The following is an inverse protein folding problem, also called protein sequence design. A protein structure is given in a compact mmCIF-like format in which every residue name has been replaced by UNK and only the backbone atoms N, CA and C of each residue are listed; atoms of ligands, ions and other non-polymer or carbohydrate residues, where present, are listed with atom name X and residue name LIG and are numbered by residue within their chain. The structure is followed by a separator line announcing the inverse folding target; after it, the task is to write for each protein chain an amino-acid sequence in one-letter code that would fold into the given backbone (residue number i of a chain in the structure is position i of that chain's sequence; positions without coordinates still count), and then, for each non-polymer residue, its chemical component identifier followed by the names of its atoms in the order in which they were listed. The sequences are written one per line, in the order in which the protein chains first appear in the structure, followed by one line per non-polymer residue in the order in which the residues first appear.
data_IF_236897447442
#
_entry.id   IF_236897447442
#
_cell.length_a   1.000
_cell.length_b   1.000
_cell.length_c   1.000
_cell.angle_alpha   90.00
_cell.angle_beta   90.00
_cell.angle_gamma   90.00
#
_symmetry.space_group_name_H-M   'P 1'
#
loop_
_entity.id
_entity.type
_entity.pdbx_description
1 polymer ?
#
# COMPACT_ATOMS: atom_id res chain seq x y z
N UNK A 1 61.83 -39.91 -38.87
CA UNK A 1 60.37 -40.20 -40.12
C UNK A 1 61.38 -41.05 -40.86
N UNK A 2 61.00 -41.96 -41.65
CA UNK A 2 61.69 -42.39 -42.47
C UNK A 2 61.23 -42.24 -43.88
N UNK A 3 62.22 -41.78 -44.87
CA UNK A 3 62.34 -40.75 -46.02
C UNK A 3 61.77 -41.50 -47.04
N UNK A 4 61.49 -43.21 -47.19
CA UNK A 4 61.44 -44.01 -48.13
C UNK A 4 59.55 -43.91 -48.15
N UNK A 5 58.89 -43.53 -46.89
CA UNK A 5 57.32 -43.23 -46.92
C UNK A 5 56.58 -41.89 -47.33
N UNK A 6 57.50 -41.07 -48.02
CA UNK A 6 57.28 -39.97 -48.22
C UNK A 6 56.98 -39.77 -49.92
N UNK A 7 58.33 -40.42 -50.17
CA UNK A 7 58.12 -40.64 -52.13
C UNK A 7 56.58 -41.63 -52.11
N UNK A 8 56.21 -42.21 -51.73
CA UNK A 8 55.10 -43.17 -52.45
C UNK A 8 53.79 -41.92 -52.26
N UNK A 9 53.71 -40.84 -51.13
CA UNK A 9 53.09 -40.02 -51.34
C UNK A 9 52.97 -39.19 -52.55
N UNK A 10 54.14 -38.61 -52.58
CA UNK A 10 54.63 -38.01 -53.97
C UNK A 10 53.84 -38.74 -55.36
N UNK A 11 53.85 -39.90 -55.20
CA UNK A 11 53.59 -40.49 -56.36
C UNK A 11 52.31 -40.35 -56.56
N UNK A 12 51.51 -40.63 -55.36
CA UNK A 12 50.19 -41.00 -55.34
C UNK A 12 49.46 -38.98 -56.40
N UNK A 13 50.24 -38.06 -55.84
CA UNK A 13 50.04 -36.89 -56.37
C UNK A 13 50.13 -36.36 -57.76
N UNK A 14 51.17 -37.37 -58.35
CA UNK A 14 51.34 -36.91 -59.64
C UNK A 14 50.70 -38.09 -60.57
N UNK A 15 49.51 -38.46 -60.37
CA UNK A 15 49.03 -39.39 -60.97
C UNK A 15 48.25 -38.63 -61.84
N UNK A 16 48.11 -38.08 -63.28
CA UNK A 16 47.35 -38.48 -64.07
C UNK A 16 45.43 -38.35 -64.09
N UNK A 17 44.93 -39.61 -63.37
CA UNK A 17 43.44 -40.43 -63.41
C UNK A 17 43.43 -39.32 -62.04
N UNK A 18 43.99 -38.79 -61.00
CA UNK A 18 43.36 -37.96 -60.04
C UNK A 18 43.40 -36.45 -60.11
N UNK A 19 43.69 -36.01 -61.15
CA UNK A 19 43.98 -34.35 -61.37
C UNK A 19 42.16 -33.93 -61.55
N UNK A 20 41.26 -32.97 -61.05
CA UNK A 20 40.37 -32.42 -60.97
C UNK A 20 40.36 -31.64 -62.36
N UNK A 21 39.61 -32.13 -63.46
CA UNK A 21 39.62 -31.20 -64.63
C UNK A 21 39.53 -29.84 -64.18
N UNK A 22 39.98 -28.70 -65.20
CA UNK A 22 40.07 -27.40 -64.88
C UNK A 22 38.70 -27.05 -64.86
N UNK A 23 38.08 -25.88 -64.10
CA UNK A 23 36.69 -25.93 -63.81
C UNK A 23 36.43 -24.92 -65.24
N UNK A 24 35.30 -25.24 -65.70
CA UNK A 24 34.49 -24.53 -66.60
C UNK A 24 34.55 -22.95 -66.82
N UNK A 25 34.79 -22.22 -67.95
CA UNK A 25 35.16 -20.56 -67.69
C UNK A 25 33.05 -20.12 -67.04
N UNK A 26 33.44 -19.06 -66.07
CA UNK A 26 32.38 -18.75 -65.77
C UNK A 26 31.62 -18.25 -66.73
N UNK A 27 30.60 -18.12 -67.39
CA UNK A 27 29.40 -17.46 -68.28
C UNK A 27 28.96 -16.46 -67.60
N UNK A 28 29.28 -15.20 -68.08
CA UNK A 28 29.30 -13.86 -67.38
C UNK A 28 27.71 -13.78 -67.12
N UNK A 29 27.21 -13.62 -65.79
CA UNK A 29 26.30 -13.58 -65.54
C UNK A 29 25.27 -12.55 -65.93
N UNK A 30 23.96 -12.79 -66.84
CA UNK A 30 23.52 -11.69 -67.48
C UNK A 30 22.83 -10.57 -66.19
N UNK A 31 22.96 -9.25 -67.21
CA UNK A 31 22.67 -7.77 -65.63
C UNK A 31 21.37 -7.92 -64.57
N UNK A 32 21.00 -7.59 -63.96
CA UNK A 32 20.06 -7.91 -63.50
C UNK A 32 18.96 -6.83 -63.28
N UNK A 33 18.24 -6.57 -64.36
CA UNK A 33 17.42 -5.53 -64.52
C UNK A 33 16.35 -5.52 -63.80
N UNK A 34 16.26 -5.01 -62.69
CA UNK A 34 15.50 -5.02 -61.49
C UNK A 34 13.95 -3.96 -62.25
N UNK A 35 12.77 -5.12 -62.28
CA UNK A 35 11.22 -4.53 -62.52
C UNK A 35 11.56 -3.16 -61.29
N UNK A 36 10.75 -2.15 -62.08
CA UNK A 36 10.58 -1.19 -61.18
C UNK A 36 9.30 -1.57 -59.99
N UNK A 37 9.58 -0.92 -58.56
CA UNK A 37 8.79 -1.43 -57.46
C UNK A 37 6.91 -0.62 -57.87
N UNK A 38 6.40 -1.93 -58.36
CA UNK A 38 4.53 -1.23 -58.22
C UNK A 38 4.54 -1.38 -56.30
N UNK A 39 3.91 0.15 -56.03
CA UNK A 39 3.62 -0.04 -54.93
C UNK A 39 2.24 0.26 -55.29
N UNK A 40 1.77 -1.08 -54.30
CA UNK A 40 0.29 -0.81 -54.23
C UNK A 40 -0.30 -0.30 -53.16
N UNK A 41 -0.43 0.48 -53.45
CA UNK A 41 -1.44 1.56 -52.49
C UNK A 41 -2.36 0.63 -51.53
N UNK A 42 -2.70 0.77 -50.12
CA UNK A 42 -3.67 -0.01 -49.83
C UNK A 42 -4.76 0.66 -50.32
N UNK A 43 -5.86 -0.73 -50.85
CA UNK A 43 -7.08 0.73 -51.09
C UNK A 43 -7.67 1.70 -49.53
N UNK A 44 -7.83 2.92 -50.56
CA UNK A 44 -8.15 3.81 -49.68
C UNK A 44 -9.19 3.46 -48.65
N UNK A 45 -8.97 3.76 -47.03
CA UNK A 45 -9.86 3.61 -46.61
C UNK A 45 -11.53 4.17 -46.73
N UNK A 46 -12.48 3.70 -46.33
CA UNK A 46 -13.92 4.10 -47.08
C UNK A 46 -13.48 5.22 -46.03
N UNK A 47 -13.91 6.40 -46.57
CA UNK A 47 -14.04 7.70 -46.19
C UNK A 47 -14.83 7.78 -45.02
N UNK A 48 -14.41 8.03 -43.56
CA UNK A 48 -15.56 7.78 -42.49
C UNK A 48 -17.22 9.05 -43.16
N UNK A 49 -17.81 8.47 -43.04
CA UNK A 49 -19.18 9.08 -43.26
C UNK A 49 -19.04 10.44 -42.33
N UNK A 50 -19.74 11.47 -43.02
CA UNK A 50 -19.60 13.03 -42.55
C UNK A 50 -20.34 13.06 -41.27
N UNK A 51 -21.20 12.53 -41.01
CA UNK A 51 -21.99 11.94 -39.80
C UNK A 51 -21.46 12.37 -38.13
N UNK A 52 -19.96 10.88 -38.88
CA UNK A 52 -19.48 9.80 -37.85
C UNK A 52 -18.53 11.43 -37.63
N UNK A 53 -17.85 12.11 -38.04
CA UNK A 53 -16.78 13.12 -38.59
C UNK A 53 -17.13 14.22 -37.38
N UNK A 54 -18.39 14.32 -37.79
CA UNK A 54 -19.44 15.83 -37.09
C UNK A 54 -19.62 14.95 -35.79
N UNK A 55 -20.10 13.96 -35.04
CA UNK A 55 -19.85 13.07 -33.78
C UNK A 55 -18.94 12.81 -33.16
N UNK A 56 -17.53 12.34 -33.80
CA UNK A 56 -16.07 12.02 -33.47
C UNK A 56 -15.55 14.12 -32.73
N UNK A 57 -15.43 14.71 -33.59
CA UNK A 57 -15.45 16.32 -33.38
C UNK A 57 -16.44 16.71 -31.98
N UNK A 58 -17.70 16.41 -31.90
CA UNK A 58 -18.28 16.38 -30.81
C UNK A 58 -18.12 15.98 -29.33
N UNK A 59 -17.85 14.68 -29.57
CA UNK A 59 -16.88 14.17 -28.60
C UNK A 59 -16.10 14.44 -27.80
N UNK A 60 -14.85 14.72 -29.00
CA UNK A 60 -13.53 15.36 -28.63
C UNK A 60 -13.70 16.49 -27.76
N UNK A 61 -14.61 17.57 -28.08
CA UNK A 61 -15.03 18.80 -27.12
C UNK A 61 -15.69 18.44 -25.87
N UNK A 62 -16.58 17.19 -25.92
CA UNK A 62 -17.07 16.79 -25.03
C UNK A 62 -15.92 16.17 -23.49
N UNK A 63 -15.16 15.69 -24.15
CA UNK A 63 -14.01 15.13 -23.30
C UNK A 63 -13.28 16.23 -23.00
N UNK A 64 -13.35 17.39 -23.69
CA UNK A 64 -12.45 18.28 -23.38
C UNK A 64 -13.08 19.36 -22.09
N UNK A 65 -14.13 19.63 -22.61
CA UNK A 65 -15.01 20.01 -21.69
C UNK A 65 -15.19 19.73 -19.95
N UNK A 66 -15.46 17.94 -20.09
CA UNK A 66 -15.80 17.03 -18.78
C UNK A 66 -14.18 17.34 -17.64
N UNK A 67 -14.93 17.98 -16.32
CA UNK A 67 -14.20 17.84 -15.30
C UNK A 67 -13.93 16.58 -14.96
N UNK A 68 -12.65 16.27 -14.19
CA UNK A 68 -12.69 14.90 -13.81
C UNK A 68 -13.27 14.78 -12.33
N UNK A 69 -14.12 13.82 -12.00
CA UNK A 69 -14.31 13.06 -10.91
C UNK A 69 -14.07 12.82 -9.62
N UNK A 70 -12.86 12.67 -9.99
CA UNK A 70 -11.71 12.29 -8.72
C UNK A 70 -10.13 13.39 -9.04
N UNK A 71 -10.26 14.27 -8.29
CA UNK A 71 -8.99 15.17 -8.60
C UNK A 71 -7.66 14.50 -7.80
N UNK A 72 -7.14 14.22 -9.27
CA UNK A 72 -5.88 13.74 -9.40
C UNK A 72 -4.65 14.75 -9.02
N UNK A 73 -5.10 15.98 -8.94
CA UNK A 73 -3.73 16.78 -8.38
C UNK A 73 -2.65 16.48 -7.20
N UNK A 74 -2.20 16.96 -7.69
CA UNK A 74 -0.65 16.45 -6.45
C UNK A 74 -1.66 17.50 -5.19
N UNK A 75 -1.35 16.53 -4.12
CA UNK A 75 -1.75 17.52 -2.59
C UNK A 75 -1.16 18.94 -2.72
N UNK A 76 -2.20 19.62 -2.49
CA UNK A 76 -1.09 21.40 -1.75
C UNK A 76 -0.10 20.73 -0.90
N UNK A 77 1.15 21.80 -1.25
CA UNK A 77 2.30 21.46 -1.02
C UNK A 77 2.21 22.90 0.10
N UNK A 78 1.78 22.36 1.40
CA UNK A 78 2.04 23.25 2.72
C UNK A 78 3.52 23.66 2.60
N UNK A 79 3.70 24.49 2.48
CA UNK A 79 5.75 24.73 2.97
C UNK A 79 5.66 24.87 4.17
N UNK A 80 4.87 25.18 5.22
CA UNK A 80 5.10 24.89 6.67
C UNK A 80 5.15 24.36 7.47
N UNK A 81 4.84 23.01 7.05
CA UNK A 81 5.27 21.40 6.71
C UNK A 81 6.56 21.29 6.92
N UNK A 82 7.19 21.95 5.99
CA UNK A 82 8.27 21.04 5.80
C UNK A 82 9.24 21.83 6.04
N UNK A 83 9.35 23.31 5.93
CA UNK A 83 10.62 24.47 6.48
C UNK A 83 9.90 24.80 7.36
N UNK A 84 10.70 24.52 8.58
CA UNK A 84 11.22 25.06 10.01
C UNK A 84 11.45 26.43 9.88
N UNK A 85 10.68 27.48 10.87
CA UNK A 85 11.55 28.39 10.64
C UNK A 85 12.67 28.85 11.00
N UNK A 86 13.03 28.33 12.00
CA UNK A 86 14.23 28.68 12.85
C UNK A 86 14.87 27.64 12.03
N UNK A 87 15.10 27.26 11.37
CA UNK A 87 15.91 26.24 10.12
C UNK A 87 16.14 26.83 8.57
N UNK A 88 15.17 28.12 8.20
CA UNK A 88 15.60 28.66 7.02
C UNK A 88 16.53 29.05 7.27
N UNK A 89 17.41 30.06 7.44
CA UNK A 89 18.77 30.79 8.10
C UNK A 89 19.81 29.52 7.71
N UNK A 90 19.58 28.27 8.53
CA UNK A 90 20.55 27.12 8.18
C UNK A 90 20.61 26.90 6.69
N UNK A 91 19.51 26.75 6.00
CA UNK A 91 18.89 26.18 4.53
C UNK A 91 20.07 26.86 3.73
N UNK A 92 19.85 28.51 4.22
CA UNK A 92 19.87 28.85 3.37
C UNK A 92 21.76 29.39 3.86
N UNK A 93 21.87 29.19 4.03
CA UNK A 93 23.50 28.81 4.39
C UNK A 93 24.33 28.14 3.87
N UNK A 94 23.84 26.92 4.36
CA UNK A 94 24.13 25.48 2.97
C UNK A 94 23.81 25.59 1.98
N UNK A 95 22.81 26.16 1.09
CA UNK A 95 22.53 26.22 -0.59
C UNK A 95 23.71 27.36 -0.89
N UNK A 96 24.11 28.13 -0.25
CA UNK A 96 25.51 29.36 -0.66
C UNK A 96 26.62 28.59 -0.16
N UNK A 97 26.96 27.56 0.31
CA UNK A 97 28.03 27.03 0.80
C UNK A 97 28.00 25.61 -1.12
N UNK A 98 27.09 25.10 -0.62
CA UNK A 98 26.90 23.86 -1.86
C UNK A 98 27.43 24.89 -3.02
N UNK A 99 26.79 26.05 -3.46
CA UNK A 99 26.67 27.02 -4.80
C UNK A 99 28.09 27.23 -4.64
N UNK A 100 28.34 27.89 -3.68
CA UNK A 100 30.10 28.19 -3.82
C UNK A 100 31.06 27.31 -4.24
N UNK A 101 31.14 25.71 -3.94
CA UNK A 101 31.59 24.82 -4.05
C UNK A 101 31.77 23.61 -5.67
N UNK A 102 30.15 24.36 -5.91
CA UNK A 102 30.04 23.73 -7.31
C UNK A 102 30.66 24.84 -8.26
N UNK A 103 30.38 26.36 -7.84
CA UNK A 103 31.35 27.12 -8.71
C UNK A 103 32.21 27.35 -8.98
N UNK A 104 33.13 26.69 -7.55
CA UNK A 104 34.63 26.19 -7.87
C UNK A 104 34.44 25.52 -8.59
N UNK A 105 34.05 24.03 -8.60
CA UNK A 105 34.82 23.15 -8.74
C UNK A 105 34.49 23.18 -11.22
N UNK A 106 33.12 24.29 -11.51
CA UNK A 106 33.05 24.81 -12.25
C UNK A 106 34.35 25.86 -13.26
N UNK A 107 34.98 26.50 -12.47
CA UNK A 107 35.75 27.10 -12.33
C UNK A 107 37.27 26.28 -12.97
N UNK A 108 37.30 25.23 -12.07
CA UNK A 108 38.31 24.82 -12.08
C UNK A 108 38.20 24.01 -13.69
N UNK A 109 37.08 23.00 -14.34
CA UNK A 109 36.92 22.17 -15.13
C UNK A 109 37.40 23.63 -16.20
N UNK A 110 36.92 24.19 -16.35
CA UNK A 110 36.91 25.66 -17.06
C UNK A 110 38.66 25.80 -17.35
N UNK A 111 38.99 26.18 -16.21
CA UNK A 111 40.30 26.51 -16.41
C UNK A 111 41.02 24.99 -16.81
N UNK A 112 41.04 24.09 -16.79
CA UNK A 112 41.82 22.71 -17.18
C UNK A 112 41.20 22.89 -18.55
N UNK A 113 40.37 22.68 -19.13
CA UNK A 113 39.54 22.63 -20.17
C UNK A 113 40.39 23.86 -21.32
N UNK A 114 40.49 25.19 -20.64
CA UNK A 114 41.47 25.89 -21.29
C UNK A 114 42.40 26.45 -21.65
N UNK A 115 43.32 25.60 -20.37
CA UNK A 115 44.58 25.55 -20.28
C UNK A 115 45.58 24.23 -20.66
N UNK A 116 44.43 23.77 -21.20
CA UNK A 116 45.04 21.78 -21.29
C UNK A 116 46.02 21.35 -20.45
N UNK A 117 45.17 20.96 -19.00
CA UNK A 117 45.63 21.17 -17.53
C UNK A 117 46.73 20.00 -17.54
N UNK A 118 47.66 20.06 -16.82
CA UNK A 118 48.83 19.03 -16.46
C UNK A 118 48.04 17.90 -16.23
N UNK A 119 48.18 16.71 -17.37
CA UNK A 119 47.93 15.31 -16.99
C UNK A 119 49.06 14.91 -16.63
N UNK A 120 49.24 14.06 -15.20
CA UNK A 120 50.83 13.77 -15.07
C UNK A 120 51.40 12.19 -15.95
N UNK A 121 51.06 12.68 -17.44
CA UNK A 121 51.34 11.39 -18.34
C UNK A 121 52.34 11.72 -18.93
N UNK A 122 52.68 12.82 -18.84
CA UNK A 122 54.10 14.17 -19.44
C UNK A 122 55.50 14.10 -18.69
N UNK A 123 55.67 13.47 -17.09
CA UNK A 123 56.77 13.54 -16.41
C UNK A 123 58.05 12.69 -17.08
N UNK A 124 58.63 13.60 -18.16
CA UNK A 124 60.41 12.63 -18.43
C UNK A 124 60.99 13.02 -17.27
N UNK A 125 61.54 12.42 -15.98
CA UNK A 125 62.04 12.42 -14.83
C UNK A 125 63.35 12.27 -15.19
N UNK A 126 63.77 13.69 -14.59
CA UNK A 126 65.85 14.00 -14.43
C UNK A 126 65.99 12.43 -13.51
N UNK A 127 67.21 12.31 -13.63
CA UNK A 127 67.54 11.47 -13.13
C UNK A 127 67.36 11.20 -11.45
N UNK A 128 67.48 12.39 -10.49
CA UNK A 128 67.73 12.68 -9.13
C UNK A 128 66.62 13.44 -8.81
N UNK A 129 65.72 12.23 -8.69
CA UNK A 129 63.99 12.72 -7.65
C UNK A 129 64.10 11.52 -6.93
N UNK A 130 64.88 11.76 -5.44
CA UNK A 130 64.15 10.88 -4.78
C UNK A 130 62.65 10.91 -4.11
N UNK A 131 62.60 11.93 -4.26
CA UNK A 131 61.08 13.03 -3.64
C UNK A 131 59.87 11.83 -4.44
N UNK A 132 60.01 11.70 -6.13
CA UNK A 132 59.07 11.07 -6.71
C UNK A 132 59.30 9.32 -6.23
N UNK A 133 60.29 8.78 -6.17
CA UNK A 133 59.79 7.44 -5.74
C UNK A 133 59.21 6.95 -4.41
N UNK A 134 59.43 8.58 -3.58
CA UNK A 134 58.63 8.29 -2.41
C UNK A 134 57.30 8.60 -2.56
N UNK A 135 56.82 9.53 -3.34
CA UNK A 135 55.96 9.32 -4.04
C UNK A 135 54.68 8.53 -4.88
N UNK A 136 55.27 7.89 -5.84
CA UNK A 136 55.32 6.67 -6.16
C UNK A 136 55.02 5.60 -5.25
N UNK A 137 55.93 5.25 -4.61
CA UNK A 137 55.67 3.85 -3.08
C UNK A 137 54.22 4.30 -2.29
N UNK A 138 54.02 5.33 -1.93
CA UNK A 138 52.71 5.96 -1.41
C UNK A 138 51.42 5.35 -2.38
N UNK A 139 51.66 6.02 -3.19
CA UNK A 139 50.73 5.98 -4.35
C UNK A 139 50.20 4.60 -4.64
N UNK A 140 51.64 3.71 -4.83
CA UNK A 140 51.77 2.46 -4.65
C UNK A 140 50.79 1.77 -3.43
N UNK A 141 51.18 1.87 -2.34
CA UNK A 141 50.39 1.94 -0.96
C UNK A 141 49.09 1.91 -1.24
N UNK A 142 48.66 2.76 -1.74
CA UNK A 142 47.06 3.37 -1.44
C UNK A 142 46.20 2.82 -2.77
N UNK A 143 46.85 2.60 -3.81
CA UNK A 143 46.49 0.98 -4.58
C UNK A 143 46.50 -0.12 -4.25
N UNK A 144 47.58 -0.30 -3.46
CA UNK A 144 47.10 -1.85 -3.25
C UNK A 144 46.11 -2.31 -1.97
N UNK A 145 46.00 -0.81 -1.01
CA UNK A 145 45.05 -1.01 -0.40
C UNK A 145 43.39 -0.88 -0.86
N UNK A 146 42.88 -0.13 -1.73
CA UNK A 146 42.29 -0.14 -2.44
C UNK A 146 41.79 -1.50 -2.88
N UNK A 147 43.12 -2.24 -3.59
CA UNK A 147 42.93 -3.48 -3.95
C UNK A 147 42.12 -4.14 -3.35
N UNK A 148 42.98 -4.31 -1.68
CA UNK A 148 42.70 -5.06 -0.94
C UNK A 148 41.25 -5.51 -0.21
N UNK A 149 40.54 -3.73 -0.66
CA UNK A 149 39.19 -3.35 -0.02
C UNK A 149 38.47 -3.77 -1.23
N UNK A 150 38.92 -4.05 -2.23
CA UNK A 150 38.02 -4.18 -3.32
C UNK A 150 37.86 -5.95 -3.26
N UNK A 151 38.60 -6.80 -3.18
CA UNK A 151 38.75 -8.08 -2.73
C UNK A 151 37.50 -8.62 -1.98
N UNK A 152 37.79 -7.91 -0.75
CA UNK A 152 37.11 -8.21 0.22
C UNK A 152 35.85 -7.54 0.28
N UNK A 153 35.29 -6.74 -0.60
CA UNK A 153 34.28 -6.23 -1.19
C UNK A 153 33.81 -7.56 -2.16
N UNK A 154 34.10 -7.90 -3.06
CA UNK A 154 33.79 -8.92 -4.04
C UNK A 154 33.95 -10.50 -3.41
N UNK A 155 34.77 -10.68 -2.51
CA UNK A 155 34.31 -11.81 -1.30
C UNK A 155 33.08 -12.27 -0.46
N UNK A 156 32.72 -10.86 0.00
CA UNK A 156 31.55 -10.52 0.33
C UNK A 156 30.40 -10.48 -0.48
N UNK A 157 30.58 -10.39 -1.68
CA UNK A 157 29.55 -9.76 -2.91
C UNK A 157 29.17 -11.92 -3.47
N UNK A 158 30.11 -12.59 -3.39
CA UNK A 158 29.77 -14.08 -3.78
C UNK A 158 29.26 -14.55 -2.56
N UNK A 159 29.42 -14.23 -1.26
CA UNK A 159 28.56 -14.69 0.01
C UNK A 159 27.33 -14.38 0.07
N UNK A 160 27.18 -13.14 0.16
CA UNK A 160 26.06 -12.36 0.18
C UNK A 160 24.87 -13.04 -1.25
N UNK A 161 23.70 -13.78 -0.32
CA UNK A 161 22.49 -14.02 -0.45
C UNK A 161 21.59 -13.21 -0.54
N UNK A 162 20.59 -12.55 -1.90
CA UNK A 162 19.65 -11.98 -1.47
C UNK A 162 18.63 -12.26 -0.52
N UNK A 163 18.21 -11.27 -0.03
CA UNK A 163 16.55 -11.85 1.21
C UNK A 163 15.62 -11.77 0.37
N UNK A 164 15.92 -11.80 -0.83
CA UNK A 164 14.02 -11.80 -1.33
C UNK A 164 14.23 -12.77 -1.88
N UNK A 165 12.90 -13.68 -1.62
CA UNK A 165 12.25 -14.91 -1.59
C UNK A 165 12.55 -15.18 -3.37
N UNK A 166 12.70 -16.56 -3.95
CA UNK A 166 12.90 -16.99 -5.03
C UNK A 166 11.45 -16.85 -6.02
N UNK A 167 11.16 -15.96 -7.54
CA UNK A 167 10.39 -16.05 -8.07
C UNK A 167 9.25 -17.33 -7.76
N UNK A 168 9.76 -18.81 -7.70
CA UNK A 168 9.11 -19.66 -7.71
C UNK A 168 8.54 -19.73 -5.82
N UNK A 169 8.85 -19.40 -4.70
CA UNK A 169 8.47 -19.42 -3.51
C UNK A 169 7.56 -18.14 -3.34
N UNK A 170 7.32 -16.70 -3.81
CA UNK A 170 6.47 -16.22 -4.10
C UNK A 170 5.13 -16.56 -4.61
N UNK A 171 5.32 -17.32 -6.33
CA UNK A 171 4.41 -17.73 -6.58
C UNK A 171 3.34 -18.89 -5.63
N UNK A 172 4.43 -19.81 -4.92
CA UNK A 172 3.63 -20.75 -4.12
C UNK A 172 2.68 -19.33 -3.10
N UNK A 173 3.90 -18.58 -1.95
CA UNK A 173 2.99 -17.59 -1.71
C UNK A 173 1.63 -17.07 -1.97
N UNK A 174 1.56 -16.46 -3.22
CA UNK A 174 0.37 -15.96 -3.67
C UNK A 174 -0.34 -17.00 -4.63
N UNK A 175 -0.16 -18.41 -4.07
CA UNK A 175 -1.35 -19.16 -4.43
C UNK A 175 -2.24 -19.47 -3.28
N UNK A 176 -1.19 -19.59 -2.15
CA UNK A 176 -1.59 -20.06 -0.63
C UNK A 176 -2.05 -18.75 -0.12
N UNK A 177 -1.81 -17.62 -0.39
CA UNK A 177 -2.92 -16.25 -0.12
C UNK A 177 -4.09 -16.28 -1.07
N UNK A 178 -4.17 -15.94 -2.06
CA UNK A 178 -5.23 -17.06 -2.93
C UNK A 178 -6.57 -17.41 -2.66
N UNK A 179 -5.59 -18.56 -2.17
CA UNK A 179 -7.08 -19.65 -1.66
C UNK A 179 -7.30 -19.43 -0.42
N UNK A 180 -6.20 -18.68 0.29
CA UNK A 180 -7.74 -18.02 1.81
C UNK A 180 -8.03 -17.11 1.43
N UNK A 181 -8.01 -16.04 0.97
CA UNK A 181 -8.95 -14.75 0.17
C UNK A 181 -10.11 -15.88 -0.27
N UNK A 182 -9.75 -16.48 -1.41
CA UNK A 182 -11.39 -17.13 -1.66
C UNK A 182 -11.93 -18.11 -0.69
N UNK A 183 -11.13 -18.39 0.20
CA UNK A 183 -12.20 -19.31 1.35
C UNK A 183 -12.44 -18.29 2.16
N UNK A 184 -12.09 -17.30 2.67
CA UNK A 184 -12.60 -16.25 3.44
C UNK A 184 -13.54 -15.34 2.97
N UNK A 185 -13.78 -14.96 1.67
CA UNK A 185 -14.65 -14.34 1.04
C UNK A 185 -15.84 -15.32 0.69
N UNK A 186 -15.98 -16.28 0.64
CA UNK A 186 -16.84 -17.46 0.82
C UNK A 186 -17.44 -17.52 2.08
N UNK A 187 -16.91 -17.98 3.07
CA UNK A 187 -17.58 -17.76 4.62
C UNK A 187 -18.38 -16.08 4.86
N UNK A 188 -19.75 -16.44 5.60
CA UNK A 188 -19.94 -15.30 6.00
C UNK A 188 -19.34 -14.52 6.73
N UNK A 189 -18.75 -13.39 6.19
CA UNK A 189 -18.20 -12.41 6.91
C UNK A 189 -19.38 -11.75 8.50
N UNK A 190 -18.51 -12.59 9.56
CA UNK A 190 -19.14 -12.11 10.62
C UNK A 190 -18.14 -11.61 11.53
N UNK A 191 -18.81 -9.90 11.28
CA UNK A 191 -17.79 -8.98 11.70
C UNK A 191 -17.71 -8.60 13.59
N UNK A 192 -18.79 -9.20 14.31
CA UNK A 192 -18.64 -9.63 15.54
C UNK A 192 -18.86 -11.04 15.88
N UNK A 193 -18.09 -11.66 16.47
CA UNK A 193 -18.35 -13.03 16.98
C UNK A 193 -19.59 -12.52 18.32
N UNK A 194 -20.87 -13.06 17.31
CA UNK A 194 -22.36 -12.96 18.53
C UNK A 194 -22.30 -14.06 19.51
N UNK A 195 -21.38 -13.78 20.26
CA UNK A 195 -21.35 -14.89 21.34
C UNK A 195 -21.91 -14.71 22.45
N UNK A 196 -23.14 -15.76 22.48
CA UNK A 196 -23.75 -15.20 24.50
C UNK A 196 -22.70 -14.97 25.31
N UNK A 197 -23.09 -14.00 26.05
CA UNK A 197 -22.12 -12.89 26.89
C UNK A 197 -23.15 -13.37 28.03
N UNK A 198 -23.93 -14.37 28.52
CA UNK A 198 -23.99 -14.95 29.63
C UNK A 198 -22.98 -15.28 31.16
N UNK A 199 -21.94 -13.74 30.84
CA UNK A 199 -20.90 -14.38 31.85
C UNK A 199 -21.74 -14.71 33.03
N UNK A 200 -20.75 -15.69 33.86
CA UNK A 200 -21.15 -16.07 35.64
C UNK A 200 -20.77 -14.84 36.37
N UNK A 201 -21.44 -13.77 36.06
CA UNK A 201 -21.09 -12.88 37.41
C UNK A 201 -22.92 -12.69 37.95
N UNK A 202 -22.84 -13.93 38.97
CA UNK A 202 -23.83 -13.82 39.98
C UNK A 202 -23.17 -13.42 41.45
N UNK A 203 -24.31 -12.23 41.84
CA UNK A 203 -24.33 -11.42 42.81
C UNK A 203 -25.33 -12.38 43.68
N UNK A 204 -25.28 -13.57 45.00
CA UNK A 204 -26.04 -13.99 45.42
C UNK A 204 -27.43 -12.83 45.50
N UNK A 205 -26.92 -12.01 45.61
CA UNK A 205 -28.02 -10.70 45.99
C UNK A 205 -28.97 -10.21 44.92
N UNK A 206 -29.10 -10.96 44.10
CA UNK A 206 -29.73 -10.66 42.74
C UNK A 206 -30.63 -11.83 42.41
N UNK A 207 -29.94 -12.99 42.87
CA UNK A 207 -31.06 -14.25 43.24
C UNK A 207 -32.31 -14.04 43.47
N UNK A 208 -33.34 -14.83 42.46
CA UNK A 208 -34.56 -14.40 42.64
C UNK A 208 -35.36 -15.13 43.55
N UNK A 209 -36.22 -14.85 44.74
CA UNK A 209 -36.68 -15.50 45.56
C UNK A 209 -37.61 -16.64 45.02
N UNK A 210 -38.01 -17.65 45.87
CA UNK A 210 -38.94 -18.94 45.43
C UNK A 210 -40.59 -17.92 45.35
N UNK A 211 -41.25 -17.96 44.38
CA UNK A 211 -42.42 -17.46 44.04
C UNK A 211 -42.79 -16.50 43.94
N UNK A 212 -41.47 -15.55 43.80
CA UNK A 212 -41.60 -14.10 43.01
C UNK A 212 -41.46 -14.21 41.37
N UNK A 213 -42.10 -13.59 40.60
CA UNK A 213 -42.42 -13.39 39.16
C UNK A 213 -41.75 -12.18 38.61
N UNK A 214 -40.42 -12.11 38.05
CA UNK A 214 -40.18 -10.84 37.42
C UNK A 214 -40.52 -10.68 36.22
N UNK A 215 -40.73 -9.84 35.75
CA UNK A 215 -40.37 -9.87 34.32
C UNK A 215 -39.66 -9.76 33.58
N UNK A 216 -39.65 -10.23 32.13
CA UNK A 216 -38.37 -10.07 31.59
C UNK A 216 -38.78 -9.61 29.93
N UNK A 217 -37.84 -8.11 29.79
CA UNK A 217 -38.04 -7.43 28.65
C UNK A 217 -36.28 -8.02 27.38
N UNK A 218 -36.99 -7.92 26.44
CA UNK A 218 -35.51 -8.22 25.22
C UNK A 218 -35.96 -6.97 24.56
N UNK A 219 -34.83 -6.13 24.53
CA UNK A 219 -34.42 -4.81 23.38
C UNK A 219 -33.72 -5.90 22.15
N UNK A 220 -33.81 -5.28 21.17
CA UNK A 220 -32.72 -5.37 19.79
C UNK A 220 -32.45 -3.85 19.83
N UNK A 221 -30.74 -4.26 19.55
CA UNK A 221 -29.87 -2.95 19.29
C UNK A 221 -29.18 -2.44 18.00
N UNK A 222 -29.13 -1.56 17.18
CA UNK A 222 -28.80 -1.09 16.14
C UNK A 222 -28.17 -0.22 16.08
N UNK A 223 -27.48 -0.55 14.78
CA UNK A 223 -26.28 1.26 14.76
C UNK A 223 -26.90 1.72 13.70
N UNK A 224 -26.99 3.29 13.65
CA UNK A 224 -27.92 3.90 12.86
C UNK A 224 -27.31 3.65 11.36
N UNK A 225 -27.93 3.47 10.78
CA UNK A 225 -27.79 3.46 9.45
C UNK A 225 -26.67 2.42 9.23
N UNK A 226 -26.43 1.23 9.87
CA UNK A 226 -25.93 0.14 9.78
C UNK A 226 -26.46 -1.68 9.93
N UNK A 227 -25.85 -2.64 10.61
CA UNK A 227 -26.30 -3.43 11.13
C UNK A 227 -26.95 -4.07 12.29
N UNK A 228 -28.08 -4.85 12.63
CA UNK A 228 -27.96 -5.37 13.71
C UNK A 228 -26.97 -5.80 15.05
N UNK A 229 -26.81 -5.25 16.06
CA UNK A 229 -25.35 -5.76 16.87
C UNK A 229 -25.81 -6.77 17.62
N UNK A 230 -26.94 -6.94 18.74
CA UNK A 230 -27.44 -8.14 18.42
C UNK A 230 -28.63 -7.98 19.89
N UNK A 231 -29.03 -8.48 20.73
CA UNK A 231 -30.30 -8.43 21.60
C UNK A 231 -29.48 -8.47 22.55
N UNK A 232 -30.44 -7.81 24.23
CA UNK A 232 -30.32 -7.43 25.21
C UNK A 232 -31.23 -8.06 26.01
N UNK A 233 -31.61 -9.19 27.22
CA UNK A 233 -32.83 -9.59 27.70
C UNK A 233 -32.62 -9.26 29.37
N UNK A 234 -33.25 -7.92 29.47
CA UNK A 234 -33.54 -7.49 30.73
C UNK A 234 -34.39 -8.55 31.52
N UNK A 235 -33.93 -8.65 33.13
CA UNK A 235 -35.05 -8.85 33.92
C UNK A 235 -35.12 -7.67 34.87
N UNK A 236 -36.32 -7.34 34.76
CA UNK A 236 -36.95 -6.39 36.26
C UNK A 236 -37.20 -6.54 37.50
N UNK A 237 -36.49 -6.11 38.54
CA UNK A 237 -37.14 -6.13 40.13
C UNK A 237 -38.61 -5.57 40.39
N UNK A 238 -39.43 -6.40 39.98
CA UNK A 238 -40.88 -5.56 40.19
C UNK A 238 -41.08 -6.17 41.62
N UNK A 239 -40.38 -6.73 42.37
CA UNK A 239 -40.94 -7.42 43.73
C UNK A 239 -40.20 -6.02 44.67
N UNK A 240 -39.12 -5.29 43.87
CA UNK A 240 -38.34 -4.16 44.86
C UNK A 240 -38.49 -2.89 44.70
N UNK A 241 -39.14 -2.97 43.11
CA UNK A 241 -39.64 -1.25 42.28
C UNK A 241 -40.41 -1.14 41.68
N UNK A 242 -41.73 -1.67 41.93
CA UNK A 242 -43.02 -2.10 41.10
C UNK A 242 -43.31 -0.96 40.19
N UNK A 243 -43.24 0.10 41.00
CA UNK A 243 -43.80 1.43 39.72
C UNK A 243 -42.31 2.08 39.00
N UNK A 244 -41.76 1.72 39.49
CA UNK A 244 -40.07 2.28 38.37
C UNK A 244 -40.26 0.96 37.10
N UNK A 245 -40.79 -0.61 37.65
CA UNK A 245 -40.83 -1.33 36.52
C UNK A 245 -41.87 -1.03 35.76
N UNK A 246 -42.81 -1.21 36.67
CA UNK A 246 -44.28 -0.89 35.51
C UNK A 246 -43.88 0.69 34.28
N UNK A 247 -43.70 1.70 35.04
CA UNK A 247 -43.22 2.65 34.04
C UNK A 247 -41.87 2.02 33.12
N UNK A 248 -40.83 1.68 32.99
CA UNK A 248 -40.18 0.87 32.13
C UNK A 248 -40.79 0.04 31.28
N UNK A 249 -41.67 -1.02 31.34
CA UNK A 249 -42.81 -1.72 30.81
C UNK A 249 -43.72 -1.41 29.86
N UNK A 250 -44.15 -0.19 30.23
CA UNK A 250 -45.51 0.92 29.57
C UNK A 250 -44.16 1.66 28.46
N UNK A 251 -43.10 1.94 28.67
CA UNK A 251 -42.42 2.54 27.68
C UNK A 251 -41.54 1.56 26.76
N UNK A 252 -41.53 0.21 26.91
CA UNK A 252 -40.82 -0.82 26.28
C UNK A 252 -42.25 -0.96 25.05
N UNK A 253 -43.48 -0.90 25.76
CA UNK A 253 -44.44 -1.45 24.53
C UNK A 253 -44.73 -0.37 23.84
N UNK A 254 -44.92 0.77 24.26
CA UNK A 254 -45.41 2.30 24.10
C UNK A 254 -45.98 2.62 24.56
N UNK A 255 -46.28 3.84 25.39
CA UNK A 255 -47.37 4.27 25.77
C UNK A 255 -47.79 4.71 25.12
N UNK A 256 -49.56 5.15 25.07
CA UNK A 256 -50.86 5.69 25.03
C UNK A 256 -50.62 6.51 24.12
N UNK A 257 -49.70 7.65 24.11
CA UNK A 257 -49.38 8.36 23.50
C UNK A 257 -48.35 8.62 22.11
N UNK A 258 -47.87 7.26 22.35
CA UNK A 258 -46.95 6.68 20.98
C UNK A 258 -45.57 7.13 21.28
N UNK A 259 -44.74 7.37 22.65
CA UNK A 259 -43.83 7.49 23.28
C UNK A 259 -43.39 6.21 24.13
N UNK A 260 -42.16 5.59 23.17
CA UNK A 260 -41.96 4.24 23.17
C UNK A 260 -40.22 4.13 23.32
N UNK A 261 -39.58 3.33 23.51
CA UNK A 261 -37.92 3.38 24.00
C UNK A 261 -37.46 2.93 22.13
N UNK A 262 -38.51 2.00 21.27
CA UNK A 262 -38.25 1.90 20.25
C UNK A 262 -38.14 3.07 19.00
N UNK A 263 -36.62 3.29 18.45
CA UNK A 263 -36.42 4.13 17.98
C UNK A 263 -35.91 5.17 19.06
N UNK A 264 -35.58 5.10 20.33
CA UNK A 264 -34.40 6.07 20.64
C UNK A 264 -32.79 5.87 20.85
N UNK A 265 -32.17 6.90 20.97
CA UNK A 265 -30.69 6.74 20.69
C UNK A 265 -30.10 6.27 21.91
N UNK A 266 -29.09 5.14 22.26
CA UNK A 266 -28.46 5.41 23.57
C UNK A 266 -26.83 6.82 23.08
N UNK A 267 -27.58 8.17 23.57
CA UNK A 267 -27.09 9.77 23.67
C UNK A 267 -25.85 9.33 24.15
N UNK A 268 -25.59 8.66 25.06
CA UNK A 268 -23.91 8.67 25.45
C UNK A 268 -23.40 6.96 26.59
N UNK A 269 -22.29 6.66 25.59
CA UNK A 269 -22.15 5.43 25.52
C UNK A 269 -20.32 5.69 26.92
N UNK A 270 -20.02 5.21 27.75
CA UNK A 270 -18.76 5.50 28.19
C UNK A 270 -18.46 3.63 28.76
N UNK A 271 -17.38 4.06 28.10
CA UNK A 271 -16.72 2.33 27.87
C UNK A 271 -16.07 2.03 29.54
N UNK A 272 -16.65 0.47 29.51
CA UNK A 272 -16.38 0.37 30.92
C UNK A 272 -17.18 0.91 32.17
N UNK A 273 -17.98 1.59 32.00
CA UNK A 273 -18.75 2.46 32.91
C UNK A 273 -20.47 1.77 32.57
N UNK A 274 -20.99 2.70 31.87
CA UNK A 274 -22.17 2.47 31.72
C UNK A 274 -22.52 2.94 29.54
N UNK A 275 -23.69 2.38 29.70
CA UNK A 275 -24.36 2.99 28.46
C UNK A 275 -25.75 3.87 28.87
N UNK A 276 -26.20 4.80 28.53
CA UNK A 276 -27.19 5.46 29.04
C UNK A 276 -28.11 6.05 27.52
N UNK A 277 -29.25 5.60 28.20
CA UNK A 277 -30.80 5.73 26.96
C UNK A 277 -31.74 5.89 27.30
N UNK A 278 -32.97 5.99 26.60
CA UNK A 278 -34.57 6.18 26.63
C UNK A 278 -34.74 7.79 27.33
N UNK A 279 -34.14 8.80 26.67
CA UNK A 279 -35.09 9.48 25.98
C UNK A 279 -35.65 9.92 24.98
N UNK A 280 -37.08 9.58 25.24
CA UNK A 280 -38.35 9.82 24.45
C UNK A 280 -38.71 11.04 24.05
N UNK A 281 -38.32 11.71 24.93
CA UNK A 281 -38.99 13.30 24.21
C UNK A 281 -38.13 13.56 23.28
N UNK A 282 -36.81 13.93 23.52
CA UNK A 282 -36.05 14.81 23.18
C UNK A 282 -34.52 14.04 21.87
N UNK A 283 -34.37 12.87 22.65
CA UNK A 283 -33.61 11.87 22.26
C UNK A 283 -32.03 12.77 22.03
N UNK A 284 -31.57 13.37 23.22
CA UNK A 284 -30.23 14.02 23.82
C UNK A 284 -29.95 14.31 25.07
N UNK A 285 -30.66 13.18 25.63
CA UNK A 285 -30.25 13.08 26.91
C UNK A 285 -31.09 14.47 28.32
N UNK A 286 -31.30 15.11 27.45
CA UNK A 286 -32.21 16.42 28.74
C UNK A 286 -33.61 15.94 28.62
N UNK A 287 -34.23 15.51 28.29
CA UNK A 287 -35.94 15.02 28.15
C UNK A 287 -36.47 14.52 29.64
N UNK A 288 -37.21 14.94 29.86
CA UNK A 288 -37.68 14.47 31.35
C UNK A 288 -39.03 13.77 31.27
N UNK A 289 -39.37 12.53 30.75
CA UNK A 289 -40.95 12.03 30.71
C UNK A 289 -41.49 11.71 32.17
N UNK A 290 -42.53 12.51 31.96
CA UNK A 290 -43.52 12.17 33.22
C UNK A 290 -45.01 11.53 32.39
N UNK A 291 -44.99 10.66 33.35
CA UNK A 291 -46.47 9.62 32.88
C UNK A 291 -47.46 10.42 33.17
N UNK A 292 -48.63 10.40 32.13
CA UNK A 292 -50.02 11.25 32.65
C UNK A 292 -50.69 10.66 34.10
N UNK A 293 -50.46 9.19 34.48
CA UNK A 293 -50.67 8.89 35.97
C UNK A 293 -49.81 9.74 37.64
N UNK A 294 -48.84 10.38 37.12
CA UNK A 294 -48.49 10.83 37.92
C UNK A 294 -48.05 12.49 37.66
N UNK A 295 -48.16 13.36 38.31
CA UNK A 295 -48.26 14.92 38.09
C UNK A 295 -47.01 15.41 38.51
N UNK A 296 -45.83 14.62 38.83
CA UNK A 296 -44.69 14.92 39.30
C UNK A 296 -43.57 13.92 38.43
N UNK A 297 -42.16 14.08 38.09
CA UNK A 297 -41.30 13.06 38.16
C UNK A 297 -41.36 12.25 39.18
N UNK A 298 -41.26 10.65 38.74
CA UNK A 298 -41.15 9.73 39.99
C UNK A 298 -39.83 10.03 40.78
N UNK A 299 -40.11 9.85 41.96
CA UNK A 299 -39.41 9.68 42.99
C UNK A 299 -38.56 8.38 43.48
N UNK A 300 -37.31 8.13 43.48
CA UNK A 300 -37.05 6.83 43.83
C UNK A 300 -37.29 6.27 44.96
N UNK A 301 -37.96 5.02 44.86
CA UNK A 301 -38.76 4.05 45.20
C UNK A 301 -38.15 3.17 46.42
N UNK A 302 -36.78 2.32 45.88
CA UNK A 302 -36.01 2.00 46.53
C UNK A 302 -34.77 2.04 46.28
N UNK A 303 -33.64 2.10 47.21
CA UNK A 303 -32.17 1.87 47.13
C UNK A 303 -31.31 0.88 47.53
N UNK A 304 -32.13 -0.32 47.90
CA UNK A 304 -31.92 -1.61 49.07
C UNK A 304 -30.65 -1.94 47.93
N UNK A 305 -30.87 -2.12 46.19
CA UNK A 305 -30.14 -2.97 45.48
C UNK A 305 -28.41 -2.05 45.52
N UNK A 306 -27.69 -2.40 45.42
CA UNK A 306 -25.72 -2.01 45.15
C UNK A 306 -25.40 -1.98 44.04
N UNK A 307 -24.97 -1.53 43.33
CA UNK A 307 -24.12 -1.39 42.28
C UNK A 307 -22.46 -2.02 42.49
N UNK A 308 -22.72 -3.28 42.90
CA UNK A 308 -21.78 -4.22 43.05
C UNK A 308 -21.44 -5.01 41.52
N UNK A 309 -21.53 -5.56 40.09
CA UNK A 309 -21.55 -6.14 39.20
C UNK A 309 -22.01 -4.84 38.11
N UNK A 310 -20.96 -4.87 37.31
CA UNK A 310 -20.87 -4.31 36.11
C UNK A 310 -21.55 -5.18 35.37
N UNK A 311 -22.68 -4.84 34.79
CA UNK A 311 -22.99 -5.35 33.49
C UNK A 311 -22.02 -5.44 32.04
N UNK A 312 -21.35 -6.29 32.55
CA UNK A 312 -19.86 -6.00 31.40
C UNK A 312 -20.03 -6.96 29.96
N UNK A 313 -21.02 -5.71 29.09
CA UNK A 313 -20.64 -6.27 27.76
C UNK A 313 -19.23 -5.66 27.01
N UNK A 314 -18.65 -6.54 26.83
CA UNK A 314 -17.24 -6.51 26.23
C UNK A 314 -17.68 -6.71 25.26
#
# INVERSE_FOLDING_TARGET
MHPLREYKCDELLNNPLLRTPPPEPEKPRPPRIRKPREFKLPPRFPLLDKEFYASWCNHQKELQMTLHRVDDSPPELFPELYLKPRRLNYYAKQLEENMNVNKDLLKRINIIQRTGGFVDCWMRPEPTDTYNKLLCKQRQRALNEIRKQNLYFYSRLLIARSEQPLTKELEKMWKDTKHKLILGASLPFILFKTEKLDRDIRDPAFDKPLHVYRPKVSMEIWVQGGSKIGRVTIELFSDIVPRTCHLFLSLAKGDAKGHAYQGTRLFRIVPDLYCRGGDVLKDNGFGCYVPESFDEPLEPESLQLKHTVPDNST
#
